data_IF_615049895354
#
_entry.id   IF_615049895354
#
_cell.length_a   1.000
_cell.length_b   1.000
_cell.length_c   1.000
_cell.angle_alpha   90.00
_cell.angle_beta   90.00
_cell.angle_gamma   90.00
#
_symmetry.space_group_name_H-M   'P 1'
#
loop_
_entity.id
_entity.type
_entity.pdbx_description
1 polymer ?
#
# COMPACT_ATOMS: atom_id res chain seq x y z
N UNK A 1 8.62 -25.41 -39.90
CA UNK A 1 8.16 -26.31 -38.13
C UNK A 1 8.13 -24.96 -36.76
N UNK A 2 8.32 -23.94 -36.91
CA UNK A 2 8.99 -22.82 -36.43
C UNK A 2 7.87 -21.72 -36.07
N UNK A 3 6.33 -22.05 -36.84
CA UNK A 3 5.65 -21.01 -36.61
C UNK A 3 4.61 -21.97 -34.85
N UNK A 4 4.42 -22.70 -34.89
CA UNK A 4 3.90 -23.67 -33.66
C UNK A 4 4.59 -23.29 -32.38
N UNK A 5 5.53 -23.32 -32.26
CA UNK A 5 6.53 -22.79 -31.13
C UNK A 5 6.56 -21.64 -30.26
N UNK A 6 6.35 -20.10 -31.54
CA UNK A 6 5.64 -18.44 -30.75
C UNK A 6 4.38 -18.84 -30.37
N UNK A 7 3.17 -19.67 -31.12
CA UNK A 7 2.23 -19.41 -30.40
C UNK A 7 1.99 -19.86 -29.23
N UNK A 8 2.95 -21.20 -28.91
CA UNK A 8 2.58 -21.60 -27.59
C UNK A 8 3.04 -20.79 -26.12
N UNK A 9 4.06 -20.17 -27.28
CA UNK A 9 4.88 -19.28 -25.87
C UNK A 9 3.94 -18.01 -25.52
N UNK A 10 3.24 -17.52 -26.54
CA UNK A 10 2.69 -16.69 -26.40
C UNK A 10 1.20 -16.88 -25.67
N UNK A 11 0.60 -18.41 -25.71
CA UNK A 11 -0.52 -18.10 -24.71
C UNK A 11 0.02 -18.51 -23.52
N UNK A 12 1.72 -19.12 -22.84
CA UNK A 12 1.76 -18.67 -21.63
C UNK A 12 1.93 -18.01 -20.80
N UNK A 13 1.57 -16.61 -21.75
CA UNK A 13 2.69 -15.36 -20.99
C UNK A 13 1.21 -14.66 -20.42
N UNK A 14 -0.14 -15.37 -20.95
CA UNK A 14 -1.48 -14.91 -20.06
C UNK A 14 -1.70 -15.27 -18.99
N UNK A 15 -0.99 -16.39 -18.10
CA UNK A 15 -1.26 -16.69 -17.15
C UNK A 15 -0.15 -16.01 -15.94
N UNK A 16 0.49 -14.84 -15.86
CA UNK A 16 0.54 -14.34 -14.67
C UNK A 16 0.22 -13.48 -14.06
N UNK A 17 0.04 -14.00 -12.90
CA UNK A 17 -0.80 -13.07 -11.70
C UNK A 17 -0.32 -11.91 -12.17
N UNK A 18 -1.73 -11.06 -12.35
CA UNK A 18 -1.63 -9.58 -12.10
C UNK A 18 -1.63 -8.94 -10.58
N UNK A 19 -0.59 -8.56 -10.09
CA UNK A 19 -0.45 -8.41 -9.35
C UNK A 19 -1.28 -7.14 -9.14
N UNK A 20 -1.88 -7.06 -8.05
CA UNK A 20 -2.87 -5.74 -8.16
C UNK A 20 -2.71 -4.94 -6.78
N UNK A 21 -2.08 -5.07 -5.94
CA UNK A 21 -2.17 -4.67 -4.74
C UNK A 21 -1.45 -4.74 -4.27
N UNK A 22 -0.80 -3.96 -3.02
CA UNK A 22 0.27 -4.16 -2.37
C UNK A 22 0.34 -3.79 -1.11
N UNK A 23 0.45 -4.86 0.14
CA UNK A 23 0.41 -4.64 1.46
C UNK A 23 1.95 -4.36 1.71
N UNK A 24 1.84 -3.86 3.07
CA UNK A 24 3.55 -3.71 3.79
C UNK A 24 2.84 -3.21 5.08
N UNK A 25 3.99 -3.80 6.06
CA UNK A 25 3.71 -3.53 7.59
C UNK A 25 4.84 -2.39 7.94
N UNK A 26 4.09 -1.65 9.01
CA UNK A 26 5.20 -0.44 9.16
C UNK A 26 5.05 -0.40 10.45
N UNK A 27 6.24 -0.60 11.13
CA UNK A 27 7.07 -0.20 12.59
C UNK A 27 6.74 0.81 12.79
N UNK A 28 5.62 1.33 13.67
CA UNK A 28 5.52 2.65 13.98
C UNK A 28 5.66 3.25 15.85
N UNK A 29 6.15 4.39 16.03
CA UNK A 29 5.71 4.68 17.97
C UNK A 29 4.48 4.67 17.63
N UNK A 30 4.40 4.56 19.41
CA UNK A 30 3.21 4.36 19.90
C UNK A 30 1.88 3.40 19.64
N UNK A 31 1.78 3.15 17.81
CA UNK A 31 1.27 2.21 17.41
C UNK A 31 1.36 0.37 17.05
N UNK A 32 2.61 0.43 17.39
CA UNK A 32 3.13 -0.62 16.85
C UNK A 32 3.24 -1.09 15.80
N UNK A 33 2.79 -1.98 14.90
CA UNK A 33 2.94 -2.46 13.78
C UNK A 33 1.56 -2.16 12.93
N UNK A 34 1.65 -1.41 11.95
CA UNK A 34 0.69 -1.11 11.41
C UNK A 34 0.62 -1.68 9.91
N UNK A 35 -0.81 -1.85 9.20
CA UNK A 35 -0.40 -2.52 7.72
C UNK A 35 -0.70 -1.61 6.81
N UNK A 36 -0.42 -1.31 5.85
CA UNK A 36 -1.10 -0.80 4.73
C UNK A 36 -1.21 -1.06 3.49
N UNK A 37 -2.30 -1.03 2.83
CA UNK A 37 -2.93 -1.72 1.88
C UNK A 37 -3.23 -0.89 0.43
N UNK A 38 -2.68 -0.86 -0.19
CA UNK A 38 -2.72 0.04 -1.42
C UNK A 38 -2.97 -0.93 -2.86
N UNK A 39 -4.51 -0.33 -3.04
CA UNK A 39 -4.94 -0.97 -4.40
C UNK A 39 -4.82 -0.58 -5.42
N UNK A 40 -4.80 -0.99 -6.80
CA UNK A 40 -4.54 -0.52 -7.77
C UNK A 40 -6.06 0.65 -8.35
N UNK A 41 -6.63 0.41 -7.77
CA UNK A 41 -8.08 1.38 -7.64
C UNK A 41 -7.84 2.54 -7.15
N UNK A 42 -6.89 3.35 -6.66
CA UNK A 42 -6.29 4.63 -5.59
C UNK A 42 -7.31 4.39 -4.32
N UNK A 43 -7.94 3.06 -3.56
CA UNK A 43 -8.20 3.05 -2.62
C UNK A 43 -6.87 2.96 -1.88
N UNK A 44 -6.69 3.16 -0.51
CA UNK A 44 -5.46 2.76 0.55
C UNK A 44 -6.31 2.80 1.33
N UNK A 45 -5.80 1.38 2.54
CA UNK A 45 -6.56 1.21 3.72
C UNK A 45 -5.09 0.91 4.65
N UNK A 46 -5.85 1.56 6.43
CA UNK A 46 -5.27 1.18 7.36
C UNK A 46 -5.51 0.18 8.15
N UNK A 47 -4.56 -0.54 8.74
CA UNK A 47 -5.23 -1.31 9.91
C UNK A 47 -4.12 -1.60 10.74
N UNK A 48 -4.49 -1.30 12.21
CA UNK A 48 -3.57 -1.76 13.50
C UNK A 48 -4.87 -1.93 14.04
N UNK A 49 -4.51 -3.23 15.14
CA UNK A 49 -5.50 -3.90 16.27
C UNK A 49 -6.52 -4.06 15.93
N UNK A 50 -7.94 -4.09 15.90
CA UNK A 50 -9.29 -4.16 15.56
C UNK A 50 -9.71 -2.96 14.14
N UNK A 51 -9.11 -1.74 14.41
CA UNK A 51 -9.30 -0.73 13.41
C UNK A 51 -9.16 -1.25 12.09
N UNK A 52 -9.43 -0.81 11.19
CA UNK A 52 -9.67 -0.23 10.06
C UNK A 52 -9.92 0.94 9.57
N UNK A 53 -9.12 1.46 8.52
CA UNK A 53 -9.61 2.67 8.09
C UNK A 53 -9.19 3.06 6.63
N UNK A 54 -10.10 3.82 5.80
CA UNK A 54 -9.91 3.75 4.48
C UNK A 54 -9.41 5.35 4.65
N UNK A 55 -8.34 5.51 3.38
CA UNK A 55 -7.88 6.47 2.88
C UNK A 55 -8.53 7.57 1.46
N UNK A 56 -8.87 9.03 1.96
CA UNK A 56 -8.89 9.25 0.45
C UNK A 56 -8.16 8.82 -1.01
N UNK A 57 -8.06 9.46 -1.83
CA UNK A 57 -7.16 9.76 -2.97
C UNK A 57 -5.98 9.80 -2.59
N UNK A 58 -5.14 9.29 -2.63
CA UNK A 58 -3.27 9.70 -2.61
C UNK A 58 -3.51 10.97 -3.42
N UNK A 59 -2.59 12.33 -2.77
CA UNK A 59 -2.22 13.33 -2.64
C UNK A 59 -0.75 13.34 -3.18
N UNK A 60 -0.46 13.70 -4.21
CA UNK A 60 0.96 14.32 -4.70
C UNK A 60 1.41 15.34 -4.41
N UNK A 61 2.37 15.56 -3.85
CA UNK A 61 2.94 17.16 -3.51
C UNK A 61 4.59 16.95 -3.68
N UNK A 62 4.82 18.15 -4.76
CA UNK A 62 6.30 18.61 -5.03
C UNK A 62 6.64 19.96 -4.45
N UNK A 63 8.31 19.45 -3.22
CA UNK A 63 8.98 20.25 -2.55
C UNK A 63 10.44 20.14 -3.15
N UNK A 64 10.73 21.33 -3.34
CA UNK A 64 12.52 21.53 -4.31
C UNK A 64 12.98 19.96 -4.87
N UNK A 65 11.83 19.60 -5.68
CA UNK A 65 12.68 18.74 -6.85
C UNK A 65 12.22 17.25 -6.36
N UNK A 66 11.75 17.23 -5.13
CA UNK A 66 11.30 15.60 -4.57
C UNK A 66 9.80 15.59 -4.62
N UNK A 67 9.33 14.43 -5.09
CA UNK A 67 8.00 14.20 -4.84
C UNK A 67 7.08 13.24 -3.94
N UNK A 68 6.82 13.79 -3.06
CA UNK A 68 5.91 12.82 -1.76
C UNK A 68 4.65 12.45 -2.46
N UNK A 69 4.03 11.32 -1.41
CA UNK A 69 2.80 10.49 -1.52
C UNK A 69 2.36 10.75 -0.15
N UNK A 70 0.98 11.74 -0.13
CA UNK A 70 0.36 11.58 1.40
C UNK A 70 -0.90 10.59 0.99
N UNK A 71 -1.07 10.09 1.83
CA UNK A 71 -2.21 9.21 1.97
C UNK A 71 -3.35 9.81 3.68
N UNK A 72 -4.31 10.40 3.17
CA UNK A 72 -4.84 11.35 4.41
C UNK A 72 -6.40 9.99 4.66
N UNK A 73 -5.89 9.74 5.78
CA UNK A 73 -7.05 8.65 6.42
C UNK A 73 -8.15 9.61 7.27
N UNK A 74 -9.49 8.48 6.68
CA UNK A 74 -10.68 9.26 7.10
C UNK A 74 -10.75 9.37 9.12
N UNK A 75 -9.33 9.15 9.22
CA UNK A 75 -10.11 9.09 10.91
C UNK A 75 -8.54 10.58 11.96
N UNK A 76 -8.32 10.74 10.63
CA UNK A 76 -7.68 12.00 10.34
C UNK A 76 -6.05 12.19 10.44
N UNK A 77 -5.69 10.77 10.51
CA UNK A 77 -4.06 10.72 10.21
C UNK A 77 -3.69 10.66 9.22
N UNK A 78 -2.45 10.86 8.60
CA UNK A 78 -1.74 11.01 7.82
C UNK A 78 -0.50 10.26 7.24
N UNK A 79 -0.13 8.94 6.11
CA UNK A 79 0.93 8.82 5.99
C UNK A 79 1.49 9.81 4.62
N UNK A 80 2.78 9.78 4.95
CA UNK A 80 3.58 10.41 3.86
C UNK A 80 5.07 9.51 3.84
N UNK A 81 4.94 9.55 2.89
CA UNK A 81 6.49 9.05 2.14
C UNK A 81 6.88 9.78 0.91
N UNK A 82 8.07 9.83 0.50
CA UNK A 82 9.11 10.06 -0.75
C UNK A 82 8.50 9.00 -2.17
N UNK A 83 8.13 9.81 -2.73
CA UNK A 83 8.19 9.13 -4.43
C UNK A 83 8.99 8.29 -4.94
N UNK A 84 8.96 7.19 -5.07
CA UNK A 84 10.23 5.91 -5.43
C UNK A 84 11.27 5.93 -3.73
N UNK A 85 10.65 6.44 -3.24
CA UNK A 85 11.54 5.95 -1.78
C UNK A 85 10.69 4.76 -0.99
N UNK A 86 11.54 3.66 -1.30
CA UNK A 86 10.38 2.21 -0.19
C UNK A 86 11.06 2.52 0.71
N UNK A 87 12.03 3.20 1.57
CA UNK A 87 12.36 3.03 3.20
C UNK A 87 11.78 3.79 4.14
N UNK A 88 11.99 4.92 3.93
CA UNK A 88 11.00 6.23 4.59
C UNK A 88 9.96 6.76 4.22
N UNK A 89 8.56 6.15 5.69
CA UNK A 89 7.87 6.45 5.69
C UNK A 89 7.35 7.53 7.04
N UNK A 90 6.85 8.50 7.10
CA UNK A 90 6.29 9.31 8.21
C UNK A 90 4.70 9.47 8.10
N UNK A 91 4.64 9.10 9.54
CA UNK A 91 3.37 8.77 9.80
C UNK A 91 2.89 10.30 11.11
N UNK A 92 1.68 10.68 10.59
CA UNK A 92 1.13 12.31 11.65
C UNK A 92 -0.23 11.63 12.06
N UNK A 93 -0.17 11.69 13.41
CA UNK A 93 -1.15 11.16 14.39
C UNK A 93 -1.74 12.60 14.34
N UNK A 94 -3.66 12.30 14.20
CA UNK A 94 -4.50 13.57 13.84
C UNK A 94 -4.00 14.58 14.71
N UNK A 95 -4.12 13.90 15.59
CA UNK A 95 -3.71 15.20 17.41
C UNK A 95 -2.56 15.05 17.53
N UNK A 96 -1.38 14.63 17.19
CA UNK A 96 -0.16 14.23 17.59
C UNK A 96 1.17 14.50 16.86
N UNK A 97 2.47 14.09 17.09
CA UNK A 97 3.49 14.52 16.50
C UNK A 97 3.56 13.90 14.83
N UNK A 98 4.84 13.83 14.52
CA UNK A 98 4.93 13.19 13.26
C UNK A 98 6.09 12.24 13.51
N UNK A 99 5.94 11.09 13.22
CA UNK A 99 6.65 9.83 13.43
C UNK A 99 7.53 9.55 12.29
N UNK A 100 8.81 9.17 12.31
CA UNK A 100 9.20 8.26 11.07
C UNK A 100 9.01 6.19 11.73
N UNK A 101 8.25 5.79 10.63
CA UNK A 101 7.88 4.29 10.52
C UNK A 101 8.89 3.48 9.84
N UNK A 102 9.26 2.23 10.45
CA UNK A 102 10.37 1.48 9.59
C UNK A 102 9.21 0.58 9.06
N UNK A 103 9.51 0.18 7.88
CA UNK A 103 8.76 -0.95 7.28
C UNK A 103 9.59 -2.23 7.24
N UNK A 104 8.70 -3.28 7.89
CA UNK A 104 9.19 -4.39 8.39
C UNK A 104 8.75 -5.69 7.55
N UNK A 105 7.94 -5.64 6.85
CA UNK A 105 7.02 -6.20 5.96
C UNK A 105 6.41 -6.07 4.45
N UNK A 106 6.56 -6.94 3.44
CA UNK A 106 5.97 -6.35 2.19
C UNK A 106 5.46 -7.75 1.48
N UNK A 107 4.04 -7.37 1.00
CA UNK A 107 3.59 -8.65 -0.06
C UNK A 107 3.00 -7.92 -0.72
N UNK A 108 3.29 -8.50 -2.64
CA UNK A 108 2.16 -8.09 -3.35
C UNK A 108 1.19 -9.17 -3.52
N UNK A 109 0.05 -8.70 -3.68
CA UNK A 109 -1.58 -9.85 -3.28
C UNK A 109 -1.62 -9.57 -4.83
N UNK A 110 -2.94 -11.34 -5.22
CA UNK A 110 -3.23 -11.22 -6.54
C UNK A 110 -4.99 -10.74 -5.94
N UNK A 111 -5.24 -10.20 -7.62
CA UNK A 111 -6.73 -9.55 -6.65
C UNK A 111 -7.60 -11.05 -6.10
N UNK A 112 -7.34 -11.88 -6.65
CA UNK A 112 -8.39 -13.38 -5.80
C UNK A 112 -8.18 -13.15 -4.65
N UNK A 113 -6.99 -12.56 -4.26
CA UNK A 113 -6.80 -12.68 -2.32
C UNK A 113 -6.91 -11.39 -1.43
N UNK A 114 -7.94 -10.75 -2.13
CA UNK A 114 -8.46 -9.77 -0.98
C UNK A 114 -8.45 -10.40 0.34
N UNK A 115 -7.83 -9.76 1.62
CA UNK A 115 -8.42 -10.22 2.77
C UNK A 115 -9.96 -10.13 3.06
N UNK A 116 -10.96 -10.45 3.40
CA UNK A 116 -12.00 -10.01 3.68
C UNK A 116 -12.17 -10.19 4.91
N UNK A 117 -12.47 -8.57 5.40
CA UNK A 117 -12.49 -7.93 6.70
C UNK A 117 -13.72 -8.52 7.24
N UNK A 118 -13.92 -9.37 8.06
CA UNK A 118 -14.96 -9.78 8.35
C UNK A 118 -14.96 -8.86 10.05
N UNK A 119 -16.21 -7.62 9.32
CA UNK A 119 -16.38 -7.01 10.92
C UNK A 119 -17.57 -7.90 11.86
N UNK A 120 -16.58 -7.85 12.72
CA UNK A 120 -16.61 -8.80 14.22
C UNK A 120 -17.50 -7.14 15.17
N UNK A 121 -18.69 -6.86 14.85
CA UNK A 121 -19.50 -5.86 15.77
C UNK A 121 -19.56 -6.53 17.49
#
# INVERSE_FOLDING_TARGET
MLKKGISIAMLCAICLPVQAMKEYDLKCPERGVMTVLHTNYLISTLKWGSRFIVSHPAISYNEHNVNYKIYNFLNGDSLVKKAGDHKRYYFIYKDGEKVECTKIGEAELEITKLPIVHNVG
#
